data_IF_207877624492
#
_entry.id   IF_207877624492
#
_cell.length_a   1.000
_cell.length_b   1.000
_cell.length_c   1.000
_cell.angle_alpha   90.00
_cell.angle_beta   90.00
_cell.angle_gamma   90.00
#
_symmetry.space_group_name_H-M   'P 1'
#
loop_
_entity.id
_entity.type
_entity.pdbx_description
1 polymer ?
#
# COMPACT_ATOMS: atom_id res chain seq x y z
N UNK A 1 -12.44 -23.31 1.04
CA UNK A 1 -11.38 -22.40 0.70
C UNK A 1 -11.58 -21.36 2.16
N UNK A 2 -10.48 -21.20 2.87
CA UNK A 2 -10.55 -19.91 3.58
C UNK A 2 -11.04 -18.55 3.03
N UNK A 3 -11.37 -17.58 4.03
CA UNK A 3 -11.22 -16.22 3.92
C UNK A 3 -9.80 -15.65 3.39
N UNK A 4 -8.67 -16.33 4.16
CA UNK A 4 -7.50 -16.13 4.11
C UNK A 4 -6.98 -16.56 2.48
N UNK A 5 -7.23 -18.09 2.37
CA UNK A 5 -6.90 -17.98 1.24
C UNK A 5 -7.42 -17.53 0.13
N UNK A 6 -8.50 -17.45 0.10
CA UNK A 6 -9.13 -16.87 -0.62
C UNK A 6 -8.38 -15.01 -1.15
N UNK A 7 -7.95 -14.15 0.23
CA UNK A 7 -7.37 -12.81 -0.20
C UNK A 7 -6.29 -13.09 -0.64
N UNK A 8 -5.00 -14.48 -0.35
CA UNK A 8 -3.98 -14.36 -0.61
C UNK A 8 -4.03 -14.94 -2.40
N UNK A 9 -5.21 -15.85 -2.75
CA UNK A 9 -4.87 -15.62 -4.62
C UNK A 9 -5.57 -14.26 -4.87
N UNK A 10 -6.48 -13.87 -4.53
CA UNK A 10 -6.73 -12.09 -4.84
C UNK A 10 -5.77 -11.40 -5.12
N UNK A 11 -4.75 -11.08 -3.87
CA UNK A 11 -3.56 -10.62 -3.94
C UNK A 11 -2.57 -10.96 -5.16
N UNK A 12 -2.27 -12.22 -5.18
CA UNK A 12 -1.61 -12.88 -6.34
C UNK A 12 -1.97 -12.63 -7.70
N UNK A 13 -3.20 -12.86 -8.21
CA UNK A 13 -3.60 -12.39 -9.22
C UNK A 13 -3.59 -11.01 -9.40
N UNK A 14 -3.94 -10.15 -8.68
CA UNK A 14 -4.17 -8.53 -9.05
C UNK A 14 -2.74 -8.06 -9.29
N UNK A 15 -1.57 -8.22 -8.44
CA UNK A 15 -0.37 -8.13 -8.31
C UNK A 15 -0.02 -8.50 -10.02
N UNK A 16 -0.51 -9.65 -10.35
CA UNK A 16 -0.06 -9.67 -11.69
C UNK A 16 -0.29 -9.27 -12.77
N UNK A 17 -2.10 -8.89 -12.93
CA UNK A 17 -2.30 -7.53 -13.64
C UNK A 17 -2.02 -6.50 -13.61
N UNK A 18 -1.00 -6.31 -12.26
CA UNK A 18 -0.28 -5.03 -12.32
C UNK A 18 0.92 -4.72 -12.47
N UNK A 19 1.42 -6.11 -13.02
CA UNK A 19 3.04 -6.42 -12.64
C UNK A 19 3.91 -5.36 -13.94
N UNK A 20 3.28 -4.89 -15.03
CA UNK A 20 3.74 -3.99 -15.95
C UNK A 20 3.83 -2.93 -15.30
N UNK A 21 2.99 -2.35 -14.42
CA UNK A 21 2.52 -1.29 -13.16
C UNK A 21 3.99 -0.55 -12.80
N UNK A 22 4.21 -2.17 -11.86
CA UNK A 22 4.86 -2.17 -10.66
C UNK A 22 6.02 -2.49 -11.53
N UNK A 23 6.64 -2.84 -12.73
CA UNK A 23 7.72 -2.71 -13.09
C UNK A 23 7.99 -1.59 -13.19
N UNK A 24 7.19 -0.92 -14.13
CA UNK A 24 7.70 0.27 -15.51
C UNK A 24 7.99 1.31 -14.19
N UNK A 25 7.12 1.88 -12.89
CA UNK A 25 7.06 2.23 -12.58
C UNK A 25 7.98 3.32 -11.92
N UNK A 26 8.46 4.30 -11.69
CA UNK A 26 9.61 5.10 -10.97
C UNK A 26 8.86 5.59 -9.64
N UNK A 27 7.64 5.52 -9.41
CA UNK A 27 7.37 5.83 -8.17
C UNK A 27 6.83 4.36 -7.18
N UNK A 28 7.00 4.91 -5.66
CA UNK A 28 6.57 3.49 -5.04
C UNK A 28 5.39 3.08 -4.93
N UNK A 29 4.90 1.79 -5.24
CA UNK A 29 3.32 1.12 -5.71
C UNK A 29 3.27 -0.34 -4.39
N UNK A 30 1.87 0.64 -4.20
CA UNK A 30 1.37 -0.91 -3.10
C UNK A 30 0.10 -0.84 -3.79
N UNK A 31 -0.51 -1.98 -3.36
CA UNK A 31 -1.80 -2.62 -3.34
C UNK A 31 -2.41 -2.73 -2.11
N UNK A 32 -3.11 -2.26 -1.35
CA UNK A 32 -3.59 -2.96 -0.09
C UNK A 32 -5.19 -3.28 -0.37
N UNK A 33 -5.15 -4.96 0.36
CA UNK A 33 -6.73 -5.29 0.88
C UNK A 33 -6.95 -5.18 2.30
N UNK A 34 -5.88 -5.57 3.17
CA UNK A 34 -5.67 -5.26 4.51
C UNK A 34 -3.99 -5.37 4.90
N UNK A 35 -3.84 -5.96 6.03
CA UNK A 35 -2.69 -6.24 7.02
C UNK A 35 -1.69 -7.17 5.90
N UNK A 36 -2.58 -8.24 5.98
CA UNK A 36 -1.84 -9.62 5.84
C UNK A 36 -1.62 -9.46 4.22
N UNK A 37 -2.72 -9.01 3.73
CA UNK A 37 -3.07 -8.81 2.00
C UNK A 37 -2.67 -7.95 1.83
N UNK A 38 -1.16 -7.70 0.78
CA UNK A 38 -0.56 -6.52 0.24
C UNK A 38 0.80 -6.93 -0.30
N UNK A 39 0.69 -6.00 -1.00
CA UNK A 39 1.83 -6.13 -2.45
C UNK A 39 2.71 -5.16 -2.76
N UNK A 40 3.68 -4.75 -2.54
CA UNK A 40 4.44 -3.75 -3.01
C UNK A 40 5.57 -3.73 -4.29
N UNK A 41 5.91 -2.83 -4.84
CA UNK A 41 7.33 -3.16 -5.89
C UNK A 41 8.37 -2.70 -5.43
N UNK A 42 9.45 -2.99 -5.73
CA UNK A 42 10.87 -2.88 -5.21
C UNK A 42 11.14 -1.41 -4.98
N UNK A 43 10.92 -0.52 -5.20
CA UNK A 43 10.62 0.81 -5.33
C UNK A 43 10.02 1.46 -4.11
N UNK A 44 9.08 1.35 -3.75
CA UNK A 44 8.55 1.35 -2.12
C UNK A 44 9.29 1.21 -0.96
N UNK A 45 9.34 -0.56 -1.69
CA UNK A 45 10.40 -1.17 0.23
C UNK A 45 11.94 -0.34 0.13
N UNK A 46 12.63 0.15 -1.32
CA UNK A 46 14.02 0.84 -1.09
C UNK A 46 13.35 2.23 -0.20
N UNK A 47 12.51 2.51 -0.78
CA UNK A 47 12.14 3.85 -0.64
C UNK A 47 11.38 4.34 1.26
N UNK A 48 11.19 3.55 1.61
CA UNK A 48 11.02 3.10 3.24
C UNK A 48 12.13 2.68 3.76
N UNK A 49 13.37 1.86 3.24
CA UNK A 49 14.09 1.71 3.83
C UNK A 49 14.32 0.38 4.19
N UNK A 50 13.26 -0.75 3.17
CA UNK A 50 13.06 -2.46 3.10
C UNK A 50 13.86 -3.18 2.56
N UNK A 51 14.27 -4.51 2.67
CA UNK A 51 15.45 -4.95 1.95
C UNK A 51 15.03 -5.50 0.60
N UNK A 52 14.00 -5.51 0.36
CA UNK A 52 12.76 -6.32 -0.70
C UNK A 52 11.18 -5.86 -0.44
N UNK A 53 10.63 -6.20 -1.28
CA UNK A 53 9.30 -6.25 -1.76
C UNK A 53 9.01 -7.25 -0.68
N UNK A 54 8.88 -8.23 -0.32
CA UNK A 54 8.55 -9.43 0.44
C UNK A 54 8.93 -8.95 1.84
N UNK A 55 10.18 -8.10 2.26
CA UNK A 55 10.47 -8.01 3.37
C UNK A 55 9.52 -6.58 4.05
N UNK A 56 9.16 -5.89 3.11
CA UNK A 56 8.25 -4.69 3.56
C UNK A 56 6.19 -5.76 3.83
N UNK A 57 6.12 -6.40 2.51
CA UNK A 57 4.83 -7.45 2.96
C UNK A 57 5.36 -8.29 4.26
N UNK A 58 6.14 -8.85 4.84
CA UNK A 58 6.24 -9.49 6.22
C UNK A 58 5.70 -8.46 7.59
N UNK A 59 5.61 -7.06 6.84
CA UNK A 59 5.20 -6.72 8.24
C UNK A 59 3.44 -6.92 8.93
N UNK A 60 2.83 -7.60 9.02
CA UNK A 60 1.40 -7.43 9.16
C UNK A 60 0.75 -7.49 10.35
N UNK A 61 1.23 -6.77 11.60
CA UNK A 61 0.37 -6.19 12.43
C UNK A 61 0.80 -4.75 12.64
N UNK A 62 -0.22 -3.70 13.05
CA UNK A 62 -0.14 -2.60 12.94
C UNK A 62 0.88 -1.48 11.99
N UNK A 63 0.55 -1.96 10.71
CA UNK A 63 0.75 -1.07 9.69
C UNK A 63 1.18 0.53 10.00
N UNK A 64 -0.06 0.25 10.38
CA UNK A 64 -0.25 1.93 10.27
C UNK A 64 0.44 2.41 11.84
N UNK A 65 0.26 2.02 12.71
CA UNK A 65 1.05 2.80 14.11
C UNK A 65 2.88 2.12 13.76
N UNK A 66 3.13 1.46 12.62
CA UNK A 66 4.36 1.19 13.18
C UNK A 66 4.92 2.10 11.76
N UNK A 67 4.38 2.30 10.29
CA UNK A 67 5.13 2.78 9.34
C UNK A 67 4.58 4.14 9.14
N UNK A 68 3.67 4.70 9.39
CA UNK A 68 2.77 6.10 9.55
C UNK A 68 3.41 6.98 10.73
N UNK A 69 4.11 8.48 10.41
CA UNK A 69 3.66 8.70 11.22
C UNK A 69 2.58 9.44 11.97
N UNK A 70 2.54 9.52 13.47
CA UNK A 70 1.20 9.59 14.34
C UNK A 70 -0.02 11.37 13.34
N UNK A 71 0.82 12.01 13.45
CA UNK A 71 0.36 12.93 12.56
C UNK A 71 -0.23 12.80 10.69
N UNK A 72 -0.57 11.65 10.32
CA UNK A 72 -0.46 11.00 8.72
C UNK A 72 -1.30 10.23 8.96
N UNK A 73 -1.84 9.32 10.56
CA UNK A 73 -2.40 8.19 10.22
C UNK A 73 -3.87 8.53 9.52
N UNK A 74 -4.19 9.58 10.64
CA UNK A 74 -5.77 9.33 10.07
C UNK A 74 -6.01 9.84 8.86
N UNK A 75 -5.34 10.78 8.54
CA UNK A 75 -5.71 11.05 6.78
C UNK A 75 -5.43 9.90 5.91
N UNK A 76 -4.31 9.21 5.87
CA UNK A 76 -4.27 7.91 5.39
C UNK A 76 -5.53 6.74 5.74
N UNK A 77 -5.71 6.39 6.59
CA UNK A 77 -6.78 5.67 6.64
C UNK A 77 -7.85 6.44 6.36
N UNK A 78 -8.60 7.65 6.53
CA UNK A 78 -9.90 8.08 6.04
C UNK A 78 -9.70 8.19 4.65
N UNK A 79 -8.64 8.28 3.83
CA UNK A 79 -8.39 8.26 2.36
C UNK A 79 -8.49 6.23 1.75
N UNK A 80 -8.32 5.66 2.79
CA UNK A 80 -8.39 4.51 2.12
C UNK A 80 -10.07 3.75 2.70
N UNK A 81 -10.81 4.23 3.97
CA UNK A 81 -12.13 4.30 4.10
C UNK A 81 -12.76 4.34 3.03
N UNK A 82 -12.70 5.81 2.57
CA UNK A 82 -13.36 6.50 1.63
C UNK A 82 -13.35 5.97 -0.11
N UNK A 83 -12.15 5.27 -0.44
CA UNK A 83 -11.94 4.32 -1.55
C UNK A 83 -12.95 3.15 -1.38
N UNK A 84 -12.53 2.66 -0.38
CA UNK A 84 -13.00 0.98 -0.09
C UNK A 84 -14.66 1.28 0.26
N UNK A 85 -15.20 1.73 1.25
CA UNK A 85 -17.02 2.42 1.15
C UNK A 85 -17.57 2.83 0.41
N UNK A 86 -16.48 3.99 -0.50
CA UNK A 86 -17.50 4.85 -1.28
C UNK A 86 -16.84 5.18 -2.46
N UNK A 87 -15.85 4.43 -3.08
CA UNK A 87 -15.16 4.29 -4.40
C UNK A 87 -14.61 5.33 -4.89
N UNK A 88 -14.12 6.30 -3.75
CA UNK A 88 -13.70 7.95 -3.91
C UNK A 88 -11.84 7.75 -4.18
N UNK A 89 -11.52 8.26 -4.96
CA UNK A 89 -9.75 8.63 -5.34
C UNK A 89 -9.33 9.70 -4.31
N UNK A 90 -8.38 9.94 -4.04
CA UNK A 90 -7.60 10.53 -2.81
C UNK A 90 -6.18 10.97 -3.62
N UNK A 91 -5.81 12.19 -3.12
CA UNK A 91 -4.30 12.53 -2.67
C UNK A 91 -3.96 13.36 -1.54
N UNK A 92 -3.29 12.23 -1.14
CA UNK A 92 -2.84 12.69 0.94
C UNK A 92 -0.98 13.17 0.30
N UNK A 93 -0.87 14.25 1.71
CA UNK A 93 0.08 14.03 2.06
C UNK A 93 0.63 13.01 3.01
N UNK A 94 1.66 12.00 3.32
CA UNK A 94 2.07 10.85 4.15
C UNK A 94 3.25 11.70 4.57
N UNK A 95 3.83 11.35 5.65
CA UNK A 95 5.13 11.20 6.69
C UNK A 95 4.81 9.69 6.95
N UNK A 96 6.26 9.19 6.21
CA UNK A 96 6.24 7.25 6.72
C UNK A 96 7.48 7.21 7.74
N UNK A 97 7.47 6.63 8.64
CA UNK A 97 8.60 5.86 9.41
C UNK A 97 9.29 4.83 8.68
N UNK A 98 10.55 5.41 8.50
CA UNK A 98 11.51 4.52 7.70
C UNK A 98 11.84 3.30 8.84
N UNK A 99 11.99 1.87 8.17
CA UNK A 99 12.85 0.72 8.78
C UNK A 99 14.21 1.26 9.53
N UNK A 100 14.87 1.89 8.86
CA UNK A 100 16.29 1.96 9.08
C UNK A 100 16.12 3.66 10.46
N UNK A 101 15.14 3.96 10.71
CA UNK A 101 14.59 5.04 11.21
C UNK A 101 14.54 5.98 10.10
N UNK A 102 14.34 7.45 11.27
CA UNK A 102 14.03 8.33 10.52
C UNK A 102 12.73 8.81 9.83
N UNK A 103 12.08 9.39 8.97
CA UNK A 103 11.25 9.55 8.46
C UNK A 103 10.94 9.98 6.39
N UNK A 104 10.16 9.94 6.14
CA UNK A 104 9.83 10.44 4.48
C UNK A 104 8.59 10.89 4.27
N UNK A 105 8.41 12.30 3.77
CA UNK A 105 7.35 13.00 3.42
C UNK A 105 6.53 12.89 2.02
N UNK A 106 5.77 12.47 1.76
CA UNK A 106 5.91 11.77 0.64
C UNK A 106 4.30 12.81 0.18
N UNK A 107 4.44 12.54 -1.35
CA UNK A 107 2.66 12.58 -1.92
C UNK A 107 2.23 11.32 -2.28
N UNK A 108 0.70 10.91 -1.59
CA UNK A 108 0.22 9.61 -2.10
C UNK A 108 -1.13 9.92 -3.05
N UNK A 109 -1.09 9.23 -4.11
CA UNK A 109 -2.05 9.24 -4.91
C UNK A 109 -3.22 7.64 -4.95
N UNK A 110 -4.08 7.76 -4.21
CA UNK A 110 -4.46 6.65 -3.50
C UNK A 110 -6.09 6.12 -4.29
N UNK A 111 -6.15 5.41 -5.28
CA UNK A 111 -7.52 5.08 -6.30
C UNK A 111 -7.85 3.62 -5.71
N UNK A 112 -9.18 3.80 -5.49
CA UNK A 112 -9.68 2.35 -5.19
C UNK A 112 -9.80 1.31 -7.01
N UNK A 113 -9.49 0.06 -6.52
CA UNK A 113 -9.07 -0.29 -8.15
C UNK A 113 -10.26 -1.81 -7.59
N UNK A 114 -10.61 -2.53 -8.55
CA UNK A 114 -11.54 -3.81 -8.09
C UNK A 114 -10.45 -4.94 -9.04
N UNK A 115 -10.47 -5.91 -8.50
CA UNK A 115 -10.46 -7.59 -8.90
C UNK A 115 -11.43 -8.43 -8.40
N UNK A 116 -11.80 -9.18 -9.58
CA UNK A 116 -12.87 -10.74 -8.90
C UNK A 116 -14.05 -10.17 -8.05
N UNK A 117 -14.07 -8.61 -8.21
CA UNK A 117 -15.92 -8.32 -7.51
C UNK A 117 -15.32 -7.66 -6.01
N UNK A 118 -13.88 -7.46 -5.79
CA UNK A 118 -13.11 -6.90 -4.40
C UNK A 118 -12.66 -5.57 -4.81
N UNK A 119 -12.99 -4.79 -3.84
CA UNK A 119 -12.35 -3.74 -3.77
C UNK A 119 -10.78 -3.44 -3.52
N UNK A 120 -9.94 -2.98 -3.71
CA UNK A 120 -8.46 -2.54 -3.42
C UNK A 120 -8.18 -1.01 -3.13
N UNK A 121 -7.54 -0.66 -2.71
CA UNK A 121 -6.69 0.80 -2.82
C UNK A 121 -5.27 0.66 -3.41
N UNK A 122 -4.89 0.42 -4.64
CA UNK A 122 -3.75 1.29 -5.14
C UNK A 122 -2.94 2.15 -4.82
N UNK A 123 -2.02 2.66 -4.37
CA UNK A 123 -1.27 3.82 -4.00
C UNK A 123 -0.09 4.09 -4.86
N UNK A 124 0.00 5.24 -5.44
CA UNK A 124 1.49 5.39 -5.72
C UNK A 124 1.97 6.31 -4.91
N UNK A 125 3.30 6.20 -4.63
CA UNK A 125 3.77 7.22 -3.76
C UNK A 125 5.02 7.73 -4.11
N UNK A 126 5.10 9.29 -4.17
CA UNK A 126 6.03 10.47 -4.13
C UNK A 126 6.97 10.83 -3.16
N UNK A 127 8.11 10.79 -3.09
CA UNK A 127 8.88 11.63 -2.17
C UNK A 127 8.59 13.19 -2.58
N UNK A 128 8.53 13.93 -1.55
CA UNK A 128 8.85 15.47 -2.11
C UNK A 128 10.00 16.13 -0.94
#
# INVERSE_FOLDING_TARGET
>A
MGEHEHHEQLIKGISKEYEDIFEGSKQGIYIYLDDNHKVCNQQLAKMLGYDSADDWVAVTEDLVGMMVAEGSQEKLINAFLSAHDKSIGSEVEVTWNKKTGGSLDTKVILVPISFQGHIFALHFVTPL
#
